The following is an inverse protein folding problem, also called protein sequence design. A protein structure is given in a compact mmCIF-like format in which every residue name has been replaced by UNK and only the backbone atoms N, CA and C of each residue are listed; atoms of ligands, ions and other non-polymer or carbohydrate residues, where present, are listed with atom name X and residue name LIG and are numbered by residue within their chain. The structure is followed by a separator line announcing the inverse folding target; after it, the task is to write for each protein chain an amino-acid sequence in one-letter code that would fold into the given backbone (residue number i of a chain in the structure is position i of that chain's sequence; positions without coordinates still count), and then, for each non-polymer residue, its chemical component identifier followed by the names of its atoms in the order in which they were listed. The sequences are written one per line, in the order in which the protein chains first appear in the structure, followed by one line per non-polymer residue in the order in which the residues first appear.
data_IF_814209166412
#
_entry.id   IF_814209166412
#
_cell.length_a   1.000
_cell.length_b   1.000
_cell.length_c   1.000
_cell.angle_alpha   90.00
_cell.angle_beta   90.00
_cell.angle_gamma   90.00
#
_symmetry.space_group_name_H-M   'P 1'
#
loop_
_entity.id
_entity.type
_entity.pdbx_description
1 polymer ?
#
# COMPACT_ATOMS: atom_id res chain seq x y z
N UNK A 1 9.02 -3.51 -4.51
CA UNK A 1 7.61 -3.72 -3.92
C UNK A 1 6.80 -4.36 -5.16
N UNK A 2 5.86 -4.26 -4.57
CA UNK A 2 4.63 -4.44 -5.75
C UNK A 2 2.98 -4.89 -4.83
N UNK A 3 2.35 -4.39 -5.60
CA UNK A 3 1.03 -4.94 -5.24
C UNK A 3 -0.25 -5.53 -6.11
N UNK A 4 -1.21 -6.01 -5.62
CA UNK A 4 -2.32 -6.32 -6.88
C UNK A 4 -3.29 -5.96 -6.64
N UNK A 5 -3.92 -5.29 -7.57
CA UNK A 5 -5.44 -4.89 -7.22
C UNK A 5 -6.79 -6.11 -8.06
N UNK A 6 -7.98 -6.38 -7.18
CA UNK A 6 -8.49 -7.56 -7.54
C UNK A 6 -9.99 -6.80 -7.55
N UNK A 7 -10.58 -7.17 -8.30
CA UNK A 7 -12.10 -6.76 -8.78
C UNK A 7 -12.49 -7.96 -8.55
N UNK A 8 -13.61 -8.53 -7.83
CA UNK A 8 -14.16 -9.81 -7.57
C UNK A 8 -13.48 -11.26 -7.81
N UNK A 9 -12.27 -10.73 -7.05
CA UNK A 9 -11.53 -11.81 -6.61
C UNK A 9 -10.22 -12.05 -7.80
N UNK A 10 -10.36 -11.49 -8.91
CA UNK A 10 -10.26 -11.31 -10.54
C UNK A 10 -8.80 -10.24 -10.10
N UNK A 11 -7.44 -10.41 -10.60
CA UNK A 11 -6.38 -9.36 -10.12
C UNK A 11 -6.90 -8.94 -12.14
N UNK A 12 -6.76 -6.91 -11.69
CA UNK A 12 -7.43 -6.07 -12.86
C UNK A 12 -5.65 -6.00 -12.85
N UNK A 13 -5.23 -5.23 -11.84
CA UNK A 13 -3.92 -4.56 -11.99
C UNK A 13 -2.93 -4.88 -11.37
N UNK A 14 -1.50 -4.89 -11.70
CA UNK A 14 -0.25 -5.56 -11.36
C UNK A 14 0.66 -4.54 -11.06
N UNK A 15 1.05 -3.96 -9.52
CA UNK A 15 2.05 -2.99 -9.63
C UNK A 15 3.35 -3.60 -9.32
N UNK A 16 4.82 -3.83 -9.96
CA UNK A 16 5.82 -3.84 -9.40
C UNK A 16 6.86 -2.61 -9.32
N UNK A 17 7.41 -2.00 -8.68
CA UNK A 17 7.97 -0.78 -8.65
C UNK A 17 9.46 -1.38 -7.88
N UNK A 18 10.78 -1.47 -8.40
CA UNK A 18 12.21 -1.24 -7.96
C UNK A 18 12.21 -0.96 -6.67
N UNK A 19 13.21 -1.70 -5.91
CA UNK A 19 13.45 -1.13 -4.49
C UNK A 19 14.07 -0.03 -4.32
N UNK A 20 13.45 1.39 -3.89
CA UNK A 20 14.08 2.53 -3.39
C UNK A 20 14.98 2.22 -2.24
N UNK A 21 16.26 2.86 -2.35
CA UNK A 21 17.02 2.80 -0.82
C UNK A 21 15.89 3.63 -0.05
N UNK A 22 15.48 2.87 1.01
CA UNK A 22 14.19 3.41 2.10
C UNK A 22 15.11 3.66 3.44
N UNK A 23 14.33 4.88 3.89
CA UNK A 23 15.04 4.83 5.54
C UNK A 23 15.23 4.19 6.72
N UNK A 24 13.61 3.22 6.64
CA UNK A 24 13.04 1.84 6.90
C UNK A 24 12.13 0.80 6.63
N UNK A 25 12.02 0.28 7.03
CA UNK A 25 11.57 -0.67 6.73
C UNK A 25 9.66 -0.49 6.54
N UNK A 26 9.45 0.72 7.48
CA UNK A 26 8.14 1.37 7.53
C UNK A 26 8.11 2.20 6.77
N UNK A 27 8.60 3.00 6.31
CA UNK A 27 8.60 4.11 5.33
C UNK A 27 8.78 3.32 3.62
N UNK A 28 9.55 1.84 3.78
CA UNK A 28 9.21 1.45 2.39
C UNK A 28 8.19 1.02 2.17
N UNK A 29 6.70 0.33 3.48
CA UNK A 29 5.30 -0.03 3.43
C UNK A 29 4.50 1.26 3.18
N UNK A 30 4.71 2.40 3.94
CA UNK A 30 4.38 3.73 3.56
C UNK A 30 4.33 4.39 2.20
N UNK A 31 5.38 4.02 1.73
CA UNK A 31 6.16 4.37 -0.12
C UNK A 31 4.61 3.59 -0.97
N UNK A 32 5.24 2.13 -0.63
CA UNK A 32 4.70 1.40 -1.07
C UNK A 32 2.98 1.83 -1.12
N UNK A 33 2.31 1.64 -0.12
CA UNK A 33 0.93 2.29 0.00
C UNK A 33 0.73 3.75 -0.91
N UNK A 34 1.45 4.79 -0.71
CA UNK A 34 0.92 5.89 -1.47
C UNK A 34 1.02 5.93 -3.10
N UNK A 35 2.30 4.86 -3.34
CA UNK A 35 2.88 4.54 -4.56
C UNK A 35 1.04 3.30 -5.31
N UNK A 36 0.73 2.50 -4.57
CA UNK A 36 -0.30 1.80 -5.19
C UNK A 36 -1.70 2.43 -5.07
N UNK A 37 -2.11 3.65 -3.96
CA UNK A 37 -3.16 4.60 -4.28
C UNK A 37 -2.88 5.33 -5.25
N UNK A 38 -2.17 6.07 -5.77
CA UNK A 38 -2.10 6.88 -6.96
C UNK A 38 -2.02 6.47 -8.12
N UNK A 39 -1.67 5.27 -8.23
CA UNK A 39 -1.68 3.85 -9.41
C UNK A 39 -3.42 3.33 -9.81
N UNK A 40 -3.97 3.09 -8.63
CA UNK A 40 -5.52 2.73 -8.04
C UNK A 40 -5.89 4.38 -9.08
N UNK A 41 -5.68 5.21 -8.03
CA UNK A 41 -6.37 6.84 -8.58
C UNK A 41 -6.53 7.23 -10.31
N UNK A 42 -4.91 6.90 -11.00
CA UNK A 42 -4.81 7.38 -11.88
C UNK A 42 -5.42 6.17 -12.69
N UNK A 43 -6.01 5.22 -12.57
CA UNK A 43 -7.14 4.21 -13.00
C UNK A 43 -8.46 4.51 -13.03
N UNK A 44 -8.42 5.91 -12.50
CA UNK A 44 -10.12 6.28 -12.39
C UNK A 44 -11.04 5.15 -11.22
N UNK A 45 -9.72 4.89 -10.35
CA UNK A 45 -10.50 3.88 -9.30
C UNK A 45 -10.87 4.28 -8.19
N UNK A 46 -12.13 4.77 -8.10
CA UNK A 46 -12.50 5.79 -6.32
C UNK A 46 -13.03 5.06 -5.51
N UNK A 47 -13.10 3.16 -5.64
CA UNK A 47 -13.57 2.95 -4.64
C UNK A 47 -12.61 1.31 -4.03
N UNK A 48 -11.95 1.26 -3.20
CA UNK A 48 -11.13 0.33 -3.09
C UNK A 48 -11.15 0.59 -1.19
N UNK A 49 -10.71 -0.98 -1.40
CA UNK A 49 -10.22 -1.49 0.10
C UNK A 49 -8.72 -1.89 -0.16
N UNK A 50 -7.69 -1.46 0.42
CA UNK A 50 -6.34 -1.42 0.41
C UNK A 50 -6.00 -2.37 1.83
N UNK A 51 -5.01 -3.36 1.90
CA UNK A 51 -4.80 -4.54 2.50
C UNK A 51 -3.18 -4.31 2.44
N UNK A 52 -2.60 -4.73 4.01
CA UNK A 52 -1.26 -4.52 4.21
C UNK A 52 -0.95 -5.33 5.36
N UNK A 53 0.30 -6.15 5.42
CA UNK A 53 0.84 -7.04 7.04
C UNK A 53 1.54 -6.26 7.44
N UNK A 54 1.52 -4.69 7.20
CA UNK A 54 2.10 -3.34 8.29
C UNK A 54 1.07 -3.62 9.40
N UNK A 55 1.25 -3.97 10.62
CA UNK A 55 0.06 -3.35 11.29
C UNK A 55 0.22 -1.82 11.94
N UNK A 56 1.62 -1.89 12.12
CA UNK A 56 2.13 -0.81 12.75
C UNK A 56 1.69 0.39 11.73
N UNK A 57 2.05 0.42 10.23
CA UNK A 57 1.36 1.49 9.40
C UNK A 57 0.12 1.88 9.50
N UNK A 58 -1.17 0.68 9.84
CA UNK A 58 -2.40 0.59 9.57
C UNK A 58 -2.57 1.30 11.22
N UNK A 59 -2.21 1.55 12.04
CA UNK A 59 -2.12 2.20 13.26
C UNK A 59 -1.91 3.06 13.11
N UNK A 60 -1.11 3.64 12.42
CA UNK A 60 -0.34 5.49 12.30
C UNK A 60 -1.39 5.83 11.62
N UNK A 61 -2.29 5.28 10.02
CA UNK A 61 -3.35 5.80 9.74
C UNK A 61 -4.60 5.55 9.78
N UNK A 62 -5.07 4.79 11.01
CA UNK A 62 -6.52 4.46 11.43
C UNK A 62 -6.05 5.32 13.02
N UNK A 63 -5.55 5.44 13.70
CA UNK A 63 -5.24 5.66 15.25
C UNK A 63 -5.26 7.19 14.88
N UNK A 64 -4.74 8.12 13.76
CA UNK A 64 -4.32 8.98 13.56
C UNK A 64 -3.15 9.71 14.29
N UNK A 65 -1.86 8.46 14.54
CA UNK A 65 -1.21 8.62 15.47
C UNK A 65 0.25 9.59 14.53
N UNK A 66 0.53 10.29 15.50
CA UNK A 66 1.61 11.34 15.40
C UNK A 66 3.11 10.61 14.84
N UNK A 67 3.56 10.68 13.85
CA UNK A 67 5.28 9.95 13.90
C UNK A 67 5.73 10.66 12.99
N UNK A 68 6.53 12.04 13.71
CA UNK A 68 7.38 13.10 13.09
C UNK A 68 8.55 12.79 12.33
N UNK A 69 8.85 11.65 11.97
CA UNK A 69 9.81 10.68 10.91
C UNK A 69 9.02 10.20 10.06
N UNK A 70 7.49 10.42 9.58
CA UNK A 70 6.71 9.76 8.47
C UNK A 70 5.55 11.11 8.21
N UNK A 71 5.95 12.19 8.90
CA UNK A 71 4.40 13.15 9.10
C UNK A 71 4.53 12.98 7.40
N UNK A 72 5.13 13.29 6.43
CA UNK A 72 5.10 14.29 5.15
C UNK A 72 4.12 12.51 4.43
N UNK A 73 4.37 11.50 4.75
CA UNK A 73 3.82 10.50 4.01
C UNK A 73 2.63 9.77 4.96
N UNK A 74 2.46 10.09 5.88
CA UNK A 74 1.31 9.98 6.50
C UNK A 74 0.26 10.84 6.02
N UNK A 75 0.97 12.28 5.54
CA UNK A 75 -0.10 13.93 4.90
C UNK A 75 -0.66 12.94 3.59
N UNK A 76 0.30 12.90 3.00
CA UNK A 76 0.23 12.51 1.26
C UNK A 76 -0.96 11.39 1.56
N UNK A 77 -0.90 10.12 2.25
CA UNK A 77 -1.50 9.11 2.81
C UNK A 77 -3.34 9.63 2.52
N UNK A 78 -3.24 10.53 4.08
CA UNK A 78 -4.27 11.17 3.97
C UNK A 78 -4.92 12.11 3.20
N UNK A 79 -4.29 12.72 2.33
CA UNK A 79 -4.29 13.68 1.47
C UNK A 79 -5.15 12.61 0.14
N UNK A 80 -4.69 11.45 -0.33
CA UNK A 80 -4.95 10.53 -1.26
C UNK A 80 -6.20 10.36 -0.83
N UNK A 81 -6.11 9.35 0.05
CA UNK A 81 -7.41 8.69 1.27
C UNK A 81 -8.91 9.76 1.00
N UNK A 82 -8.57 11.21 0.77
CA UNK A 82 -10.14 11.96 0.61
C UNK A 82 -10.42 12.14 -1.06
N UNK A 83 -9.54 11.53 -1.75
CA UNK A 83 -9.81 11.15 -3.35
C UNK A 83 -10.70 10.36 -3.43
N UNK A 84 -10.78 9.19 -2.76
CA UNK A 84 -11.62 8.02 -2.93
C UNK A 84 -12.96 8.26 -2.48
N UNK A 85 -14.07 7.78 -3.40
CA UNK A 85 -14.98 7.98 -2.89
C UNK A 85 -15.67 6.88 -1.59
N UNK A 86 -15.07 6.00 -1.87
CA UNK A 86 -15.03 5.05 -0.58
C UNK A 86 -13.53 4.19 -0.19
N UNK A 87 -13.38 4.31 0.82
CA UNK A 87 -11.59 3.90 1.21
C UNK A 87 -11.89 3.22 2.30
N UNK A 88 -11.02 2.30 2.69
CA UNK A 88 -11.06 1.31 3.66
C UNK A 88 -9.38 0.38 3.70
N UNK A 89 -8.78 0.54 4.82
CA UNK A 89 -7.32 0.21 4.77
C UNK A 89 -8.16 -1.43 6.17
N UNK A 90 -7.45 -2.75 5.52
CA UNK A 90 -6.93 -3.39 7.01
C UNK A 90 -6.30 -4.01 7.06
N UNK A 91 -5.73 -4.91 8.19
CA UNK A 91 -4.67 -5.54 8.19
C UNK A 91 -4.33 -7.13 7.62
N UNK A 92 -4.14 -7.75 7.46
CA UNK A 92 -4.04 -8.73 6.81
C UNK A 92 -2.74 -9.82 7.25
N UNK A 93 -2.87 -10.54 8.16
CA UNK A 93 -1.71 -11.59 8.39
C UNK A 93 -0.67 -11.74 7.21
N UNK A 94 0.34 -12.02 7.36
CA UNK A 94 1.83 -12.06 6.43
C UNK A 94 1.16 -13.37 5.24
N UNK A 95 0.64 -14.37 6.29
CA UNK A 95 0.34 -15.72 5.20
C UNK A 95 -0.92 -15.50 4.82
N UNK A 96 -1.67 -14.36 4.89
CA UNK A 96 -2.73 -14.12 3.55
C UNK A 96 -2.41 -13.10 2.54
N UNK A 97 -1.09 -12.38 2.54
CA UNK A 97 -0.65 -11.35 1.77
C UNK A 97 0.25 -12.35 0.50
N UNK A 98 -0.01 -13.76 0.28
CA UNK A 98 0.76 -14.72 -0.59
C UNK A 98 0.87 -13.91 -1.64
N UNK A 99 0.24 -13.00 -2.41
CA UNK A 99 -0.05 -12.68 -3.74
C UNK A 99 0.67 -11.51 -4.13
N UNK A 100 1.11 -10.54 -3.23
CA UNK A 100 2.01 -8.78 -3.11
C UNK A 100 3.22 -9.96 -3.23
N UNK A 101 3.64 -10.63 -1.86
CA UNK A 101 4.70 -11.21 -1.49
C UNK A 101 5.23 -12.07 -2.17
N UNK A 102 4.40 -13.13 -3.21
CA UNK A 102 4.92 -13.54 -4.54
C UNK A 102 5.45 -12.90 -5.75
N UNK A 103 4.87 -11.47 -6.20
CA UNK A 103 5.02 -11.17 -6.83
C UNK A 103 6.77 -9.63 -6.19
N UNK A 104 6.79 -10.02 -5.37
CA UNK A 104 8.05 -9.26 -4.98
C UNK A 104 9.17 -10.21 -4.74
N UNK A 105 9.04 -11.66 -4.79
CA UNK A 105 9.63 -12.82 -4.67
C UNK A 105 10.31 -13.52 -5.80
N UNK A 106 9.81 -13.15 -7.41
CA UNK A 106 9.58 -12.53 -8.50
C UNK A 106 10.99 -12.17 -9.18
N UNK A 107 11.28 -10.94 -8.39
CA UNK A 107 12.55 -10.38 -8.57
C UNK A 107 13.84 -10.52 -8.39
N UNK A 108 13.82 -12.03 -7.46
CA UNK A 108 15.31 -12.57 -6.95
C UNK A 108 15.67 -13.84 -7.81
N UNK A 109 15.68 -13.78 -8.65
CA UNK A 109 16.38 -14.86 -10.23
C UNK A 109 17.28 -14.27 -11.13
N UNK A 110 18.51 -14.02 -10.76
CA UNK A 110 19.59 -13.94 -11.24
C UNK A 110 20.77 -14.39 -10.64
#
# INVERSE_FOLDING_TARGET
MGFVLLEDDIPILFGTQGLRVTVSPLHAEAEGLLWAMQEVLRHGIRAVRFESDCEQLIKLIRDDEDWPSMASELDEIKALSAEFIEFSIAYIPRSANIRADSLTKGGRSR
#
